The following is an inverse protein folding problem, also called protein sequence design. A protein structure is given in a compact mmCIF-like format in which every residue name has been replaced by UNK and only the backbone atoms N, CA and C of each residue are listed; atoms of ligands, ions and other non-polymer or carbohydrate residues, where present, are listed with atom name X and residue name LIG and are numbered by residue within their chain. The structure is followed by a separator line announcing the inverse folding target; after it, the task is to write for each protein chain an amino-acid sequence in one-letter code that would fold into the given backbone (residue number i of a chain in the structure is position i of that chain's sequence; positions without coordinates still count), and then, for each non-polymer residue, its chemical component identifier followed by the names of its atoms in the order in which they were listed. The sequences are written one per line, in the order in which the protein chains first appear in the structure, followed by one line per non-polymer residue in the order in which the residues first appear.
data_IF_836660844674
#
_entry.id   IF_836660844674
#
_cell.length_a   1.000
_cell.length_b   1.000
_cell.length_c   1.000
_cell.angle_alpha   90.00
_cell.angle_beta   90.00
_cell.angle_gamma   90.00
#
_symmetry.space_group_name_H-M   'P 1'
#
loop_
_entity.id
_entity.type
_entity.pdbx_description
1 polymer ?
2 non-polymer ?
3 water ?
#
# COMPACT_ATOMS: atom_id res chain seq x y z
N UNK A 1 -0.95 -1.19 -18.20
CA UNK A 1 -2.39 -1.19 -18.03
C UNK A 1 -2.77 -0.08 -17.03
N UNK A 2 -3.90 0.62 -17.28
CA UNK A 2 -4.49 1.53 -16.32
C UNK A 2 -5.49 0.78 -15.46
N UNK A 3 -5.53 1.12 -14.18
CA UNK A 3 -6.47 0.49 -13.26
C UNK A 3 -7.65 1.40 -12.95
N UNK A 4 -7.85 2.46 -13.72
CA UNK A 4 -8.95 3.38 -13.48
C UNK A 4 -10.28 2.64 -13.43
N UNK A 5 -11.04 2.89 -12.35
CA UNK A 5 -12.33 2.30 -12.16
C UNK A 5 -12.32 0.84 -11.81
N UNK A 6 -11.15 0.26 -11.50
CA UNK A 6 -11.05 -1.17 -11.28
C UNK A 6 -10.41 -1.48 -9.94
N UNK A 7 -10.76 -2.64 -9.41
CA UNK A 7 -10.14 -3.19 -8.21
C UNK A 7 -9.43 -4.49 -8.58
N UNK A 8 -8.62 -4.96 -7.65
CA UNK A 8 -7.84 -6.17 -7.79
C UNK A 8 -8.30 -7.23 -6.80
N UNK A 9 -8.96 -8.27 -7.30
CA UNK A 9 -9.48 -9.33 -6.44
C UNK A 9 -8.37 -10.38 -6.25
N UNK A 10 -7.53 -10.19 -5.23
CA UNK A 10 -6.43 -11.12 -4.98
C UNK A 10 -6.82 -12.36 -4.16
N UNK A 11 -7.98 -12.38 -3.54
CA UNK A 11 -8.34 -13.45 -2.63
C UNK A 11 -8.11 -14.84 -3.21
N UNK A 12 -7.34 -15.64 -2.50
CA UNK A 12 -7.06 -17.00 -2.86
C UNK A 12 -6.15 -17.21 -4.04
N UNK A 13 -5.55 -16.14 -4.60
CA UNK A 13 -4.84 -16.30 -5.87
C UNK A 13 -3.34 -16.21 -5.66
N UNK A 14 -2.73 -17.36 -5.36
CA UNK A 14 -1.38 -17.40 -4.82
C UNK A 14 -0.28 -16.96 -5.77
N UNK A 15 -0.44 -17.20 -7.07
CA UNK A 15 0.60 -16.87 -8.04
C UNK A 15 0.32 -15.58 -8.79
N UNK A 16 -0.40 -14.66 -8.17
CA UNK A 16 -0.74 -13.42 -8.83
C UNK A 16 -0.04 -12.27 -8.12
N UNK A 17 0.24 -11.24 -8.90
CA UNK A 17 0.76 -9.98 -8.37
C UNK A 17 0.50 -8.90 -9.40
N UNK A 18 0.59 -7.67 -8.95
CA UNK A 18 0.62 -6.51 -9.83
C UNK A 18 1.87 -5.73 -9.44
N UNK A 19 2.59 -5.20 -10.41
CA UNK A 19 3.75 -4.37 -10.14
C UNK A 19 3.66 -3.08 -10.95
N UNK A 20 4.30 -2.04 -10.38
CA UNK A 20 4.38 -0.74 -11.04
C UNK A 20 5.53 -0.80 -12.04
N UNK A 21 5.24 -0.42 -13.30
CA UNK A 21 6.28 -0.46 -14.33
C UNK A 21 7.38 0.55 -14.05
N UNK A 22 7.01 1.76 -13.66
CA UNK A 22 7.99 2.81 -13.37
C UNK A 22 8.72 2.50 -12.07
N UNK A 23 10.04 2.60 -12.08
CA UNK A 23 10.75 2.67 -10.80
C UNK A 23 10.44 4.01 -10.14
N UNK A 24 10.63 4.06 -8.82
CA UNK A 24 10.23 5.22 -8.01
C UNK A 24 11.47 6.03 -7.66
N UNK A 25 11.44 7.37 -7.72
CA UNK A 25 12.66 8.15 -7.45
C UNK A 25 12.93 8.26 -5.95
N UNK A 26 14.09 8.84 -5.63
CA UNK A 26 14.42 9.11 -4.23
C UNK A 26 13.44 10.14 -3.69
N UNK A 27 12.82 9.83 -2.55
CA UNK A 27 11.82 10.69 -1.93
C UNK A 27 12.23 10.99 -0.49
N UNK A 28 12.33 12.27 -0.15
CA UNK A 28 12.59 12.61 1.24
C UNK A 28 11.33 12.61 2.08
N UNK A 29 10.18 12.95 1.49
CA UNK A 29 8.90 12.94 2.18
C UNK A 29 7.91 12.33 1.21
N UNK A 30 6.97 11.52 1.72
CA UNK A 30 5.94 10.99 0.83
C UNK A 30 4.74 10.53 1.65
N UNK A 31 3.61 10.39 0.94
CA UNK A 31 2.40 9.79 1.44
C UNK A 31 2.01 8.68 0.48
N UNK A 32 1.65 7.52 1.04
CA UNK A 32 1.22 6.39 0.23
C UNK A 32 -0.08 5.88 0.83
N UNK A 33 -1.12 5.75 0.01
CA UNK A 33 -2.40 5.25 0.48
C UNK A 33 -2.86 4.08 -0.39
N UNK A 34 -3.61 3.17 0.23
CA UNK A 34 -4.31 2.12 -0.51
C UNK A 34 -5.64 1.87 0.16
N UNK A 35 -6.60 1.42 -0.63
CA UNK A 35 -7.87 0.89 -0.11
C UNK A 35 -7.80 -0.63 -0.11
N UNK A 36 -8.35 -1.25 0.93
CA UNK A 36 -8.34 -2.70 1.03
C UNK A 36 -9.64 -3.19 1.66
N UNK A 37 -10.04 -4.40 1.28
CA UNK A 37 -11.18 -5.08 1.88
C UNK A 37 -10.81 -6.54 2.08
N UNK A 38 -11.02 -7.04 3.29
CA UNK A 38 -10.79 -8.43 3.62
C UNK A 38 -12.05 -9.24 3.32
N UNK A 39 -11.87 -10.36 2.62
CA UNK A 39 -13.01 -11.20 2.26
C UNK A 39 -13.05 -12.51 3.06
N UNK A 40 -12.28 -12.61 4.14
CA UNK A 40 -12.41 -13.72 5.08
C UNK A 40 -12.16 -13.16 6.47
N UNK A 41 -12.80 -13.76 7.46
CA UNK A 41 -12.77 -13.20 8.81
C UNK A 41 -11.43 -13.46 9.49
N UNK A 42 -10.97 -14.71 9.45
CA UNK A 42 -9.78 -15.14 10.17
C UNK A 42 -8.72 -15.45 9.13
N UNK A 43 -7.74 -14.56 9.00
CA UNK A 43 -6.72 -14.70 7.97
C UNK A 43 -5.34 -14.95 8.58
N UNK A 44 -4.42 -15.34 7.72
CA UNK A 44 -3.02 -15.55 8.05
C UNK A 44 -2.25 -14.29 7.63
N UNK A 45 -0.92 -14.38 7.64
CA UNK A 45 -0.11 -13.24 7.24
C UNK A 45 -0.40 -12.85 5.80
N UNK A 46 -0.39 -11.54 5.53
CA UNK A 46 -0.66 -11.00 4.21
C UNK A 46 0.17 -9.73 3.97
N UNK A 47 0.33 -9.39 2.70
CA UNK A 47 0.98 -8.17 2.26
C UNK A 47 0.05 -7.44 1.33
N UNK A 48 -0.12 -6.13 1.54
CA UNK A 48 -0.91 -5.31 0.63
C UNK A 48 -0.06 -4.62 -0.43
N UNK A 49 1.04 -3.98 -0.02
CA UNK A 49 1.99 -3.43 -0.95
C UNK A 49 3.38 -3.52 -0.35
N UNK A 50 4.37 -3.64 -1.23
CA UNK A 50 5.76 -3.67 -0.83
C UNK A 50 6.59 -2.96 -1.88
N UNK A 51 7.63 -2.28 -1.42
CA UNK A 51 8.60 -1.59 -2.26
C UNK A 51 9.90 -2.36 -2.08
N UNK A 52 10.33 -3.03 -3.16
CA UNK A 52 11.39 -4.03 -3.13
C UNK A 52 12.59 -3.46 -3.87
N UNK A 53 13.74 -3.48 -3.21
CA UNK A 53 14.99 -3.11 -3.84
C UNK A 53 15.93 -4.31 -3.75
N UNK A 54 17.18 -4.09 -4.14
CA UNK A 54 18.15 -5.17 -4.11
C UNK A 54 18.37 -5.68 -2.70
N UNK A 55 18.10 -4.85 -1.68
CA UNK A 55 18.17 -5.33 -0.30
C UNK A 55 17.39 -6.62 -0.10
N UNK A 56 16.29 -6.79 -0.85
CA UNK A 56 15.38 -7.90 -0.59
C UNK A 56 15.81 -9.19 -1.26
N UNK A 57 16.50 -9.12 -2.40
CA UNK A 57 16.88 -10.34 -3.09
C UNK A 57 17.94 -11.14 -2.37
N UNK A 58 18.44 -10.63 -1.24
CA UNK A 58 19.41 -11.35 -0.41
C UNK A 58 18.63 -12.01 0.72
N UNK A 59 18.37 -13.32 0.57
CA UNK A 59 17.65 -14.09 1.56
C UNK A 59 16.18 -13.77 1.68
N UNK A 60 15.66 -12.79 0.94
CA UNK A 60 14.24 -12.43 0.95
C UNK A 60 13.75 -12.13 2.35
N UNK A 61 14.42 -11.18 3.00
CA UNK A 61 14.14 -10.87 4.39
C UNK A 61 14.05 -9.39 4.69
N UNK A 62 14.47 -8.50 3.81
CA UNK A 62 14.53 -7.07 4.09
C UNK A 62 13.74 -6.29 3.05
N UNK A 63 12.69 -5.60 3.51
CA UNK A 63 11.78 -4.83 2.67
C UNK A 63 11.95 -3.36 3.03
N UNK A 64 12.19 -2.53 2.01
CA UNK A 64 12.44 -1.10 2.27
C UNK A 64 11.18 -0.40 2.79
N UNK A 65 10.02 -0.79 2.27
CA UNK A 65 8.75 -0.21 2.70
C UNK A 65 7.66 -1.23 2.39
N UNK A 66 6.78 -1.48 3.34
CA UNK A 66 5.65 -2.33 3.04
C UNK A 66 4.55 -2.24 4.07
N UNK A 67 3.37 -2.60 3.64
CA UNK A 67 2.20 -2.72 4.49
C UNK A 67 1.74 -4.17 4.42
N UNK A 68 1.70 -4.81 5.58
CA UNK A 68 1.37 -6.21 5.75
C UNK A 68 0.53 -6.35 7.00
N UNK A 69 0.19 -7.59 7.35
CA UNK A 69 -0.59 -7.81 8.56
C UNK A 69 -0.96 -9.27 8.72
N UNK A 70 -1.76 -9.51 9.76
CA UNK A 70 -2.35 -10.82 10.06
C UNK A 70 -3.76 -10.55 10.59
N UNK A 71 -4.37 -11.56 11.22
CA UNK A 71 -5.77 -11.43 11.58
C UNK A 71 -6.01 -10.39 12.66
N UNK A 72 -4.99 -10.07 13.46
CA UNK A 72 -5.15 -9.11 14.53
C UNK A 72 -4.14 -7.97 14.49
N UNK A 73 -3.29 -7.90 13.46
CA UNK A 73 -2.22 -6.93 13.42
C UNK A 73 -2.06 -6.27 12.07
N UNK A 74 -1.64 -5.01 12.11
CA UNK A 74 -1.08 -4.31 10.95
C UNK A 74 0.41 -4.20 11.16
N UNK A 75 1.17 -4.42 10.09
CA UNK A 75 2.62 -4.50 10.14
C UNK A 75 3.19 -3.54 9.10
N UNK A 76 4.07 -2.64 9.54
CA UNK A 76 4.78 -1.75 8.64
C UNK A 76 6.23 -2.17 8.60
N UNK A 77 6.77 -2.27 7.39
CA UNK A 77 8.20 -2.46 7.20
C UNK A 77 8.84 -1.17 6.75
N UNK A 78 9.98 -0.83 7.36
CA UNK A 78 10.79 0.30 6.95
C UNK A 78 12.26 -0.10 7.05
N UNK A 79 12.93 -0.14 5.89
CA UNK A 79 14.36 -0.40 5.83
C UNK A 79 14.72 -1.62 6.69
N UNK A 80 13.90 -2.65 6.61
CA UNK A 80 14.16 -3.88 7.31
C UNK A 80 13.66 -3.95 8.73
N UNK A 81 13.28 -2.82 9.33
CA UNK A 81 12.68 -2.81 10.66
C UNK A 81 11.19 -3.01 10.54
N UNK A 82 10.58 -3.64 11.54
CA UNK A 82 9.14 -3.83 11.55
C UNK A 82 8.48 -3.10 12.72
N UNK A 83 7.27 -2.64 12.48
CA UNK A 83 6.45 -1.99 13.49
C UNK A 83 5.08 -2.62 13.37
N UNK A 84 4.61 -3.24 14.46
CA UNK A 84 3.35 -3.97 14.43
C UNK A 84 2.42 -3.41 15.49
N UNK A 85 1.15 -3.23 15.13
CA UNK A 85 0.12 -2.74 16.04
C UNK A 85 -1.08 -3.66 15.96
N UNK A 86 -1.75 -3.85 17.08
CA UNK A 86 -3.01 -4.59 17.08
C UNK A 86 -4.09 -3.79 16.37
N UNK A 87 -4.87 -4.48 15.52
CA UNK A 87 -6.00 -3.87 14.82
C UNK A 87 -7.24 -4.71 15.02
N UNK A 88 -8.40 -4.09 14.85
CA UNK A 88 -9.69 -4.76 14.88
C UNK A 88 -10.50 -4.41 13.63
N UNK A 89 -9.87 -4.51 12.47
CA UNK A 89 -10.53 -4.12 11.21
C UNK A 89 -11.61 -5.11 10.82
N UNK A 90 -12.78 -4.58 10.49
CA UNK A 90 -13.90 -5.43 10.09
C UNK A 90 -13.66 -6.00 8.69
N UNK A 91 -14.10 -7.24 8.50
CA UNK A 91 -14.09 -7.82 7.17
C UNK A 91 -15.27 -7.27 6.35
N UNK A 92 -15.12 -7.35 5.04
CA UNK A 92 -16.16 -7.01 4.07
C UNK A 92 -16.51 -5.54 4.09
N UNK A 93 -15.59 -4.71 4.57
CA UNK A 93 -15.72 -3.26 4.56
C UNK A 93 -14.43 -2.69 4.02
N UNK A 94 -14.57 -1.70 3.15
CA UNK A 94 -13.39 -1.06 2.60
C UNK A 94 -12.78 -0.15 3.63
N UNK A 95 -11.45 -0.24 3.74
CA UNK A 95 -10.67 0.62 4.63
C UNK A 95 -9.61 1.31 3.79
N UNK A 96 -9.30 2.56 4.14
CA UNK A 96 -8.23 3.32 3.50
C UNK A 96 -7.09 3.43 4.51
N UNK A 97 -5.92 2.91 4.14
CA UNK A 97 -4.73 2.97 4.99
C UNK A 97 -3.70 3.84 4.29
N UNK A 98 -3.25 4.87 4.99
CA UNK A 98 -2.26 5.79 4.47
C UNK A 98 -1.04 5.78 5.36
N UNK A 99 0.12 5.88 4.73
CA UNK A 99 1.42 5.96 5.39
C UNK A 99 2.04 7.30 5.03
N UNK A 100 2.62 7.97 6.00
CA UNK A 100 3.36 9.22 5.77
C UNK A 100 4.77 8.98 6.26
N UNK A 101 5.74 9.26 5.39
CA UNK A 101 7.14 9.22 5.74
C UNK A 101 7.70 10.62 5.64
N UNK A 102 8.17 11.16 6.76
CA UNK A 102 8.91 12.41 6.79
C UNK A 102 10.37 12.05 7.02
N UNK A 103 11.13 11.93 5.93
CA UNK A 103 12.53 11.58 6.02
C UNK A 103 13.41 12.67 6.60
N UNK A 104 12.94 13.92 6.62
CA UNK A 104 13.70 14.98 7.26
C UNK A 104 13.70 14.81 8.78
N UNK A 105 12.52 14.60 9.35
CA UNK A 105 12.37 14.38 10.78
C UNK A 105 12.55 12.92 11.17
N UNK A 106 12.51 11.99 10.22
CA UNK A 106 12.63 10.59 10.58
C UNK A 106 11.37 10.08 11.26
N UNK A 107 10.21 10.43 10.69
CA UNK A 107 8.91 10.16 11.29
C UNK A 107 8.12 9.32 10.31
N UNK A 108 7.53 8.22 10.79
CA UNK A 108 6.69 7.35 9.98
C UNK A 108 5.34 7.22 10.69
N UNK A 109 4.26 7.54 9.99
CA UNK A 109 2.92 7.50 10.56
C UNK A 109 2.00 6.62 9.73
N UNK A 110 1.08 5.94 10.43
CA UNK A 110 0.08 5.10 9.80
C UNK A 110 -1.30 5.59 10.20
N UNK A 111 -2.18 5.71 9.20
CA UNK A 111 -3.54 6.17 9.40
C UNK A 111 -4.54 5.15 8.90
N UNK A 112 -5.66 5.06 9.60
CA UNK A 112 -6.85 4.35 9.13
C UNK A 112 -7.90 5.42 8.83
N UNK A 113 -8.25 5.58 7.56
CA UNK A 113 -9.09 6.70 7.11
C UNK A 113 -8.45 7.99 7.62
N UNK A 114 -9.18 8.86 8.33
CA UNK A 114 -8.61 10.13 8.74
C UNK A 114 -7.86 10.06 10.07
N UNK A 115 -7.76 8.89 10.69
CA UNK A 115 -7.30 8.79 12.07
C UNK A 115 -5.93 8.13 12.18
N UNK A 116 -5.01 8.80 12.85
CA UNK A 116 -3.68 8.24 13.05
C UNK A 116 -3.74 7.09 14.05
N UNK A 117 -3.14 5.96 13.71
CA UNK A 117 -3.08 4.82 14.62
C UNK A 117 -1.67 4.51 15.07
N UNK A 118 -0.64 5.00 14.40
CA UNK A 118 0.75 4.75 14.77
C UNK A 118 1.61 5.93 14.33
N UNK A 119 2.48 6.35 15.22
CA UNK A 119 3.61 7.21 14.87
C UNK A 119 4.88 6.59 15.42
N UNK A 120 5.86 6.43 14.54
CA UNK A 120 7.13 5.81 14.89
C UNK A 120 8.24 6.78 14.53
N UNK A 121 9.31 6.73 15.32
CA UNK A 121 10.51 7.47 15.00
C UNK A 121 11.60 6.48 14.61
N UNK A 122 12.33 6.81 13.56
CA UNK A 122 13.43 5.98 13.12
C UNK A 122 14.51 6.91 12.59
N UNK A 123 15.56 6.32 12.04
CA UNK A 123 16.62 7.10 11.43
C UNK A 123 16.01 8.01 10.36
N UNK A 124 16.23 9.32 10.41
CA UNK A 124 15.98 10.16 9.22
C UNK A 124 16.67 9.53 8.02
N UNK A 125 15.90 9.33 6.95
CA UNK A 125 16.40 8.64 5.76
C UNK A 125 15.43 8.95 4.64
N UNK A 126 15.93 9.04 3.42
CA UNK A 126 15.04 9.12 2.28
C UNK A 126 14.61 7.72 1.87
N UNK A 127 13.62 7.67 0.98
CA UNK A 127 13.30 6.39 0.34
C UNK A 127 14.42 6.02 -0.63
N UNK A 128 14.92 4.77 -0.50
CA UNK A 128 15.93 4.26 -1.41
C UNK A 128 15.36 4.28 -2.83
N UNK A 129 16.10 4.73 -3.82
CA UNK A 129 15.50 4.92 -5.14
C UNK A 129 15.54 3.67 -6.02
N UNK A 130 14.66 3.68 -7.00
CA UNK A 130 14.66 2.75 -8.11
C UNK A 130 14.28 1.33 -7.74
N UNK A 131 13.54 1.14 -6.65
CA UNK A 131 12.95 -0.12 -6.33
C UNK A 131 11.67 -0.32 -7.12
N UNK A 132 11.04 -1.47 -6.92
CA UNK A 132 9.81 -1.82 -7.61
C UNK A 132 8.68 -1.98 -6.59
N UNK A 133 7.55 -1.34 -6.89
CA UNK A 133 6.35 -1.47 -6.08
C UNK A 133 5.53 -2.67 -6.55
N UNK A 134 5.20 -3.56 -5.60
CA UNK A 134 4.35 -4.72 -5.79
C UNK A 134 3.09 -4.57 -4.95
N UNK A 135 1.96 -4.96 -5.53
CA UNK A 135 0.68 -5.06 -4.85
C UNK A 135 0.31 -6.53 -4.70
N UNK A 136 -0.25 -6.84 -3.52
CA UNK A 136 -0.88 -8.09 -3.26
C UNK A 136 0.02 -9.22 -2.89
N UNK A 137 1.31 -9.09 -3.13
CA UNK A 137 2.24 -10.22 -3.11
C UNK A 137 3.15 -10.23 -1.89
N UNK A 151 -1.13 -16.86 0.79
CA UNK A 151 -0.03 -16.12 0.17
C UNK A 151 -0.48 -14.77 -0.38
N UNK A 152 -1.49 -14.80 -1.23
CA UNK A 152 -1.99 -13.59 -1.86
C UNK A 152 -2.89 -12.85 -0.88
N UNK A 153 -3.02 -11.54 -1.10
CA UNK A 153 -3.83 -10.71 -0.20
C UNK A 153 -5.23 -11.30 -0.12
N UNK A 154 -5.79 -11.49 1.11
CA UNK A 154 -7.11 -12.17 1.24
C UNK A 154 -8.32 -11.25 1.05
N UNK A 155 -8.43 -10.70 -0.14
CA UNK A 155 -9.50 -9.80 -0.49
C UNK A 155 -9.11 -8.97 -1.71
N UNK A 156 -9.59 -7.73 -1.72
CA UNK A 156 -9.36 -6.86 -2.88
C UNK A 156 -8.61 -5.60 -2.46
N UNK A 157 -7.84 -5.05 -3.39
CA UNK A 157 -7.08 -3.82 -3.23
C UNK A 157 -7.51 -2.84 -4.30
N UNK A 158 -7.43 -1.55 -3.98
CA UNK A 158 -7.95 -0.52 -4.86
C UNK A 158 -7.28 0.80 -4.53
N UNK A 159 -6.99 1.58 -5.56
CA UNK A 159 -6.71 3.01 -5.43
C UNK A 159 -5.41 3.28 -4.66
N UNK A 160 -4.35 2.53 -4.99
CA UNK A 160 -3.03 2.93 -4.53
C UNK A 160 -2.64 4.28 -5.12
N UNK A 161 -2.11 5.17 -4.26
CA UNK A 161 -1.60 6.47 -4.67
C UNK A 161 -0.34 6.77 -3.88
N UNK A 162 0.61 7.44 -4.53
CA UNK A 162 1.82 7.88 -3.84
C UNK A 162 2.13 9.31 -4.30
N UNK A 163 2.34 10.19 -3.31
CA UNK A 163 2.67 11.59 -3.50
C UNK A 163 4.04 11.85 -2.90
N UNK A 164 4.78 12.79 -3.49
CA UNK A 164 6.10 13.17 -2.98
C UNK A 164 6.04 14.26 -1.93
N UNK A 165 4.95 14.32 -1.17
CA UNK A 165 4.82 15.31 -0.10
C UNK A 165 3.84 14.75 0.93
N UNK A 166 3.72 15.49 2.03
CA UNK A 166 2.94 15.07 3.19
C UNK A 166 1.54 15.62 3.01
N UNK A 167 0.57 14.71 2.88
CA UNK A 167 -0.84 15.10 2.87
C UNK A 167 -1.34 15.22 4.30
N UNK A 168 -2.22 16.18 4.53
CA UNK A 168 -2.94 16.27 5.79
C UNK A 168 -4.10 15.27 5.80
N UNK A 169 -4.46 14.84 7.01
CA UNK A 169 -5.59 13.94 7.24
C UNK A 169 -6.81 14.28 6.39
N UNK A 170 -7.18 15.56 6.36
CA UNK A 170 -8.42 15.97 5.71
C UNK A 170 -8.41 15.72 4.22
N UNK A 171 -7.25 15.44 3.61
CA UNK A 171 -7.19 15.21 2.19
C UNK A 171 -7.19 13.73 1.83
N UNK A 172 -6.98 12.83 2.81
CA UNK A 172 -6.78 11.43 2.48
C UNK A 172 -7.96 10.85 1.72
N UNK A 173 -9.19 11.30 2.01
CA UNK A 173 -10.43 10.74 1.46
C UNK A 173 -11.02 11.57 0.34
N UNK A 174 -10.27 12.52 -0.22
CA UNK A 174 -10.79 13.42 -1.23
C UNK A 174 -10.57 12.91 -2.65
N UNK A 175 -10.13 11.68 -2.80
CA UNK A 175 -10.05 11.05 -4.10
C UNK A 175 -9.06 11.76 -5.02
N UNK A 176 -7.95 12.20 -4.48
CA UNK A 176 -6.88 12.75 -5.27
C UNK A 176 -6.02 11.65 -5.87
N UNK A 177 -5.35 11.97 -6.97
CA UNK A 177 -4.42 11.09 -7.65
C UNK A 177 -3.00 11.42 -7.19
N UNK A 178 -2.23 10.38 -6.87
CA UNK A 178 -0.84 10.58 -6.51
C UNK A 178 -0.06 11.22 -7.64
N UNK A 179 0.88 12.08 -7.27
CA UNK A 179 1.70 12.75 -8.28
C UNK A 179 2.96 11.99 -8.62
N UNK A 180 3.28 10.92 -7.89
CA UNK A 180 4.36 10.00 -8.23
C UNK A 180 3.82 8.67 -8.78
N UNK A 181 2.84 8.08 -8.10
CA UNK A 181 2.16 6.88 -8.55
C UNK A 181 0.67 7.15 -8.47
N UNK A 182 -0.05 6.87 -9.54
CA UNK A 182 -1.50 7.01 -9.58
C UNK A 182 -2.15 5.76 -10.16
N UNK A 183 -3.17 5.26 -9.47
CA UNK A 183 -3.92 4.09 -9.92
C UNK A 183 -4.41 4.23 -11.35
N UNK A 184 -4.90 5.41 -11.72
CA UNK A 184 -5.55 5.59 -13.00
C UNK A 184 -4.55 5.62 -14.17
N UNK A 185 -3.28 5.83 -13.91
CA UNK A 185 -2.33 5.92 -15.01
C UNK A 185 -2.00 4.54 -15.59
N UNK A 186 -1.59 4.57 -16.85
CA UNK A 186 -1.26 3.33 -17.59
C UNK A 186 0.17 2.93 -17.23
N UNK A 187 0.33 2.43 -16.00
CA UNK A 187 1.65 2.17 -15.43
C UNK A 187 1.77 0.81 -14.75
N UNK A 188 0.75 -0.04 -14.90
CA UNK A 188 0.66 -1.26 -14.09
C UNK A 188 0.83 -2.51 -14.92
N UNK A 189 1.57 -3.46 -14.36
CA UNK A 189 1.78 -4.78 -14.95
C UNK A 189 1.01 -5.79 -14.12
N UNK A 190 0.12 -6.55 -14.78
CA UNK A 190 -0.71 -7.53 -14.07
C UNK A 190 -0.17 -8.91 -14.38
N UNK A 191 -0.07 -9.76 -13.35
CA UNK A 191 0.41 -11.13 -13.52
C UNK A 191 -0.72 -12.03 -13.06
N UNK A 192 -1.42 -12.63 -14.05
CA UNK A 192 -2.42 -13.67 -13.84
C UNK A 192 -3.64 -13.20 -13.07
N UNK A 193 -3.87 -11.91 -12.97
CA UNK A 193 -5.07 -11.37 -12.33
C UNK A 193 -5.76 -10.48 -13.36
N UNK A 194 -7.09 -10.54 -13.37
CA UNK A 194 -7.91 -9.71 -14.22
C UNK A 194 -8.52 -8.63 -13.32
N UNK A 195 -8.11 -7.36 -13.49
CA UNK A 195 -8.78 -6.28 -12.74
C UNK A 195 -10.24 -6.18 -13.14
N UNK A 196 -11.07 -5.83 -12.17
CA UNK A 196 -12.50 -5.82 -12.37
C UNK A 196 -13.09 -4.44 -12.09
N UNK A 197 -14.02 -4.05 -12.94
CA UNK A 197 -14.75 -2.81 -12.76
C UNK A 197 -15.79 -2.97 -11.65
N UNK A 198 -15.94 -1.92 -10.84
CA UNK A 198 -16.96 -1.89 -9.82
C UNK A 198 -17.35 -0.42 -9.70
N UNK A 199 -18.52 -0.07 -10.21
CA UNK A 199 -18.91 1.33 -10.28
C UNK A 199 -19.30 1.90 -8.91
N UNK A 200 -19.40 1.05 -7.90
CA UNK A 200 -19.62 1.48 -6.53
C UNK A 200 -18.33 1.88 -5.82
N UNK A 201 -17.17 1.75 -6.49
CA UNK A 201 -15.93 2.08 -5.80
C UNK A 201 -15.87 3.55 -5.41
N UNK A 202 -15.20 3.80 -4.28
CA UNK A 202 -15.23 5.07 -3.57
C UNK A 202 -14.94 6.26 -4.47
N UNK A 203 -13.96 6.15 -5.35
CA UNK A 203 -13.52 7.30 -6.15
C UNK A 203 -13.86 7.14 -7.62
N UNK A 204 -14.79 6.24 -7.94
CA UNK A 204 -15.15 5.98 -9.32
C UNK A 204 -15.89 7.16 -9.91
N UNK A 205 -15.46 7.62 -11.07
CA UNK A 205 -16.15 8.68 -11.80
C UNK A 205 -16.14 8.33 -13.29
N UNK A 206 -17.29 8.28 -13.96
CA UNK A 206 -17.29 8.12 -15.42
C UNK A 206 -16.56 9.28 -16.11
X LIG B 1 -8.41 12.53 -10.52
#
# INVERSE_FOLDING_TARGET
LSLKGKKLDFFGRGDTYVSLIDTIPELSRFTACIDLVFMDDNSRYWMAFSYITNNALLGREDIDLGLAGDHQQLILYRLGKTFSIRHHLASFQWHTICLIWDGVKGKLELFLNKERILEVTDQPHNLTPHGTLFLGHFLKNESSEVKSMMRSFPGSLYYFQLWDHILENEEFMKCLDGNIVSWEEDVWLVNKIIPTVDRTLRCFVPENMTIQEKSGGGGAGGGGGTDDDDKWSHPQFEK
MG MG
#
